data_IF_132277521104
#
_entry.id   IF_132277521104
#
_cell.length_a   1.000
_cell.length_b   1.000
_cell.length_c   1.000
_cell.angle_alpha   90.00
_cell.angle_beta   90.00
_cell.angle_gamma   90.00
#
_symmetry.space_group_name_H-M   'P 1'
#
loop_
_entity.id
_entity.type
_entity.pdbx_description
1 polymer ?
#
# COMPACT_ATOMS: atom_id res chain seq x y z
N UNK A 1 11.88 -5.94 0.87
CA UNK A 1 11.47 -5.92 -0.73
C UNK A 1 10.79 -4.47 -0.58
N UNK A 2 11.39 -4.02 -1.81
CA UNK A 2 10.90 -2.11 -1.93
C UNK A 2 9.49 -2.12 -1.47
N UNK A 3 9.16 -0.73 -0.93
CA UNK A 3 7.73 -0.56 -0.74
C UNK A 3 6.86 -0.19 -1.80
N UNK A 4 7.56 0.40 -2.49
CA UNK A 4 6.92 1.19 -3.82
C UNK A 4 6.52 0.31 -4.58
N UNK A 5 7.36 -0.64 -4.93
CA UNK A 5 6.57 -2.09 -5.64
C UNK A 5 5.07 -2.62 -4.88
N UNK A 6 5.77 -2.65 -3.36
CA UNK A 6 4.29 -3.45 -2.75
C UNK A 6 2.72 -2.55 -3.45
N UNK A 7 3.51 -1.48 -3.17
CA UNK A 7 2.14 -0.33 -3.32
C UNK A 7 1.89 -0.24 -4.94
N UNK A 8 2.43 -0.48 -6.20
CA UNK A 8 2.29 -0.52 -7.28
C UNK A 8 1.23 -2.25 -7.51
N UNK A 9 1.69 -2.93 -6.75
CA UNK A 9 1.21 -4.01 -6.98
C UNK A 9 -0.33 -4.21 -6.23
N UNK A 10 -0.58 -2.90 -5.13
CA UNK A 10 -1.64 -2.89 -4.08
C UNK A 10 -2.40 -2.78 -4.83
N UNK A 11 -2.51 -1.29 -5.70
CA UNK A 11 -3.25 -0.29 -6.83
C UNK A 11 -3.32 -1.20 -8.32
N UNK A 12 -2.53 -1.71 -8.62
CA UNK A 12 -2.82 -2.65 -10.02
C UNK A 12 -4.08 -3.99 -9.19
N UNK A 13 -3.95 -4.50 -7.97
CA UNK A 13 -4.75 -5.65 -7.94
C UNK A 13 -6.44 -4.88 -7.62
N UNK A 14 -6.39 -3.82 -7.35
CA UNK A 14 -7.66 -2.89 -7.08
C UNK A 14 -7.94 -1.89 -8.25
N UNK A 15 -9.74 -1.50 -8.05
CA UNK A 15 -10.07 -1.20 -9.35
C UNK A 15 -10.58 0.56 -8.61
N UNK A 16 -11.19 0.29 -7.73
CA UNK A 16 -12.12 1.83 -7.19
C UNK A 16 -12.19 2.12 -5.66
N UNK A 17 -11.44 1.06 -4.94
CA UNK A 17 -11.58 0.62 -3.33
C UNK A 17 -11.20 2.42 -2.64
N UNK A 18 -11.55 2.92 -2.27
CA UNK A 18 -10.84 4.46 -1.69
C UNK A 18 -9.98 3.83 -0.41
N UNK A 19 -10.25 2.62 0.47
CA UNK A 19 -9.64 1.90 1.36
C UNK A 19 -9.47 0.66 1.60
N UNK A 20 -8.44 -0.03 2.21
CA UNK A 20 -7.99 -1.25 2.32
C UNK A 20 -7.59 -1.36 3.71
N UNK A 21 -8.43 -2.48 4.58
CA UNK A 21 -7.88 -3.09 5.71
C UNK A 21 -6.17 -4.71 5.31
N UNK A 22 -5.74 -3.59 6.46
CA UNK A 22 -4.14 -4.80 6.70
C UNK A 22 -4.89 -6.34 5.89
N UNK A 23 -5.69 -6.73 6.17
CA UNK A 23 -6.46 -8.20 5.93
C UNK A 23 -6.76 -8.27 4.32
N UNK A 24 -7.57 -7.08 3.84
CA UNK A 24 -7.62 -7.07 2.40
C UNK A 24 -6.41 -6.57 1.27
N UNK A 25 -5.57 -6.44 2.24
CA UNK A 25 -4.04 -6.08 1.21
C UNK A 25 -3.52 -7.48 1.43
N UNK A 26 -3.56 -8.32 2.73
CA UNK A 26 -2.76 -9.59 2.76
C UNK A 26 -3.17 -10.71 1.60
N UNK A 27 -4.69 -10.56 1.66
CA UNK A 27 -5.30 -11.28 0.52
C UNK A 27 -4.84 -11.20 -0.82
N UNK A 28 -4.81 -9.85 -1.15
CA UNK A 28 -4.38 -9.29 -2.51
C UNK A 28 -2.90 -9.18 -3.13
N UNK A 29 -2.15 -9.09 -2.04
CA UNK A 29 -0.81 -9.15 -2.54
C UNK A 29 0.29 -9.92 -1.21
N UNK A 30 -0.03 -10.29 -0.26
CA UNK A 30 0.91 -10.65 0.67
C UNK A 30 1.31 -12.37 0.77
N UNK A 31 0.56 -13.07 -0.02
CA UNK A 31 0.77 -14.35 -0.58
C UNK A 31 2.01 -14.05 -1.80
N UNK A 32 1.33 -12.95 -2.47
CA UNK A 32 2.84 -13.11 -4.04
C UNK A 32 3.84 -12.91 -3.26
N UNK A 33 4.22 -12.21 -2.39
CA UNK A 33 5.27 -11.66 -1.44
C UNK A 33 5.94 -12.19 -0.63
N UNK A 34 5.38 -13.62 -0.44
CA UNK A 34 5.38 -14.48 1.26
C UNK A 34 5.80 -13.76 1.83
N UNK A 35 4.78 -12.17 2.64
CA UNK A 35 4.63 -11.26 3.66
C UNK A 35 3.83 -12.20 4.93
N UNK A 36 4.31 -12.17 5.91
CA UNK A 36 3.35 -12.08 6.89
C UNK A 36 2.63 -10.59 7.29
N UNK A 37 1.86 -11.00 8.42
CA UNK A 37 1.63 -9.78 9.07
C UNK A 37 2.62 -8.70 9.87
N UNK A 38 3.35 -8.90 9.68
CA UNK A 38 4.24 -8.35 10.41
C UNK A 38 5.12 -7.43 9.20
N UNK A 39 5.15 -8.53 8.33
CA UNK A 39 6.66 -7.87 7.25
C UNK A 39 5.82 -6.85 6.26
N UNK A 40 3.96 -6.90 6.43
CA UNK A 40 3.55 -5.88 5.60
C UNK A 40 3.42 -4.65 6.16
N UNK A 41 2.92 -5.18 7.46
CA UNK A 41 2.73 -4.15 8.65
C UNK A 41 3.77 -2.86 8.08
N UNK A 42 5.24 -3.18 8.32
CA UNK A 42 6.43 -2.78 8.27
C UNK A 42 6.41 -1.73 6.99
N UNK A 43 6.11 -2.51 5.56
CA UNK A 43 6.09 -2.45 4.92
C UNK A 43 4.85 -0.98 4.07
N UNK A 44 3.64 -1.22 5.08
CA UNK A 44 2.76 -0.09 4.80
C UNK A 44 3.06 1.27 5.99
N UNK A 45 3.85 1.05 6.96
CA UNK A 45 4.19 2.10 7.34
C UNK A 45 5.20 2.70 6.69
N UNK A 46 6.15 2.10 6.03
CA UNK A 46 7.26 2.67 5.06
C UNK A 46 6.62 3.57 3.66
N UNK A 47 5.13 3.40 3.39
CA UNK A 47 4.85 3.44 2.31
C UNK A 47 3.80 4.89 3.07
N UNK A 48 3.06 5.26 4.27
CA UNK A 48 2.62 5.69 4.73
C UNK A 48 3.74 7.03 5.05
N UNK A 49 5.00 6.57 5.16
CA UNK A 49 6.09 7.85 5.82
C UNK A 49 6.58 8.60 4.26
N UNK A 50 6.36 7.56 3.31
CA UNK A 50 6.97 7.92 1.81
C UNK A 50 5.48 9.05 1.47
N UNK A 51 4.03 8.86 1.47
CA UNK A 51 3.01 8.86 0.26
C UNK A 51 2.01 9.34 0.92
N UNK A 52 2.05 9.13 2.51
CA UNK A 52 0.88 9.85 3.58
C UNK A 52 0.11 11.49 2.85
N UNK A 53 1.55 12.48 3.02
CA UNK A 53 1.07 13.69 2.41
C UNK A 53 1.08 13.95 1.05
N UNK A 54 1.37 12.31 0.03
CA UNK A 54 0.51 12.52 -1.23
C UNK A 54 -0.86 11.81 -1.49
N UNK A 55 -1.69 11.69 -0.19
CA UNK A 55 -2.62 11.40 0.02
C UNK A 55 -3.36 9.71 -0.06
N UNK A 56 -2.67 9.12 0.65
CA UNK A 56 -1.69 7.57 0.43
C UNK A 56 -1.51 7.01 2.05
N UNK A 57 -2.59 7.75 3.37
CA UNK A 57 -1.69 7.45 4.87
C UNK A 57 -2.31 5.84 5.32
N UNK A 58 -1.64 5.41 5.89
CA UNK A 58 -1.94 4.14 6.88
C UNK A 58 -2.50 4.43 7.72
N UNK A 59 -3.03 4.50 8.60
CA UNK A 59 -4.00 4.59 9.73
C UNK A 59 -4.55 3.80 10.49
N UNK A 60 -4.46 4.02 12.02
CA UNK A 60 -5.50 2.81 12.75
C UNK A 60 -6.63 3.57 13.28
N UNK A 61 -7.47 2.85 13.27
CA UNK A 61 -8.83 3.72 13.75
C UNK A 61 -9.54 2.04 14.42
N UNK A 62 -10.22 2.35 16.20
CA UNK A 62 -11.22 1.44 16.41
C UNK A 62 -10.34 -0.26 16.54
N UNK A 63 -8.89 -0.22 16.68
CA UNK A 63 -8.40 -1.71 16.34
C UNK A 63 -8.04 -1.65 15.01
N UNK A 64 -8.80 -1.54 14.02
CA UNK A 64 -8.65 -1.51 12.70
C UNK A 64 -7.12 -0.81 11.60
N UNK A 65 -6.79 -1.33 11.25
CA UNK A 65 -5.73 -0.80 10.17
C UNK A 65 -5.94 -0.93 8.74
N UNK A 66 -6.14 0.30 8.37
CA UNK A 66 -6.55 0.84 6.70
C UNK A 66 -5.44 1.48 6.01
N UNK A 67 -4.97 1.18 5.26
CA UNK A 67 -4.48 1.88 3.52
C UNK A 67 -5.36 2.29 3.03
N UNK A 68 -5.44 3.76 2.77
CA UNK A 68 -6.36 4.84 2.35
C UNK A 68 -6.22 5.76 0.73
N UNK A 69 -7.06 5.87 0.10
CA UNK A 69 -6.49 6.85 -0.85
C UNK A 69 -7.60 8.04 -1.11
N UNK A 70 -6.71 9.18 -1.00
CA UNK A 70 -7.87 10.17 -0.98
C UNK A 70 -8.06 10.94 -1.98
N UNK A 71 -7.59 10.28 -3.27
CA UNK A 71 -7.82 10.22 -4.87
C UNK A 71 -6.44 8.89 -5.32
N UNK A 72 -7.02 8.71 -6.52
CA UNK A 72 -6.76 7.43 -6.94
C UNK A 72 -5.24 7.72 -7.37
N UNK A 73 -4.16 7.46 -6.93
CA UNK A 73 -3.03 6.90 -7.42
C UNK A 73 -2.63 6.57 -8.84
N UNK A 74 -1.92 7.42 -9.46
CA UNK A 74 -1.09 7.13 -10.46
C UNK A 74 -0.37 5.51 -10.53
N UNK A 75 -0.86 4.66 -10.92
CA UNK A 75 -0.28 3.44 -10.46
C UNK A 75 0.74 2.99 -11.38
N UNK A 76 0.96 3.57 -12.41
CA UNK A 76 2.46 3.66 -13.36
C UNK A 76 3.55 4.93 -12.94
N UNK A 77 2.53 5.88 -11.88
CA UNK A 77 3.75 6.69 -11.97
C UNK A 77 4.34 5.88 -10.60
N UNK A 78 3.71 5.54 -9.68
CA UNK A 78 4.66 4.79 -8.92
C UNK A 78 5.88 3.82 -8.96
N UNK A 79 5.32 3.17 -9.95
CA UNK A 79 6.46 2.77 -10.93
C UNK A 79 7.58 2.87 -11.25
N UNK A 80 7.27 4.22 -12.23
CA UNK A 80 8.15 5.16 -12.64
C UNK A 80 9.31 5.94 -11.55
N UNK A 81 8.54 6.10 -10.19
CA UNK A 81 9.32 6.36 -9.32
C UNK A 81 10.35 5.31 -8.68
N UNK A 82 9.85 4.30 -8.60
CA UNK A 82 10.63 3.09 -8.14
C UNK A 82 12.32 2.91 -8.88
N UNK A 83 12.13 2.77 -11.06
CA UNK A 83 13.33 2.83 -11.35
C UNK A 83 13.81 3.75 -11.76
N UNK A 84 13.57 5.39 -11.47
CA UNK A 84 14.28 6.29 -11.61
C UNK A 84 14.98 6.87 -10.48
N UNK A 85 15.57 6.04 -10.14
CA UNK A 85 16.13 6.40 -8.89
C UNK A 85 17.06 5.18 -8.47
#
# INVERSE_FOLDING_TARGET
MPPRILLYAILDSTTDERSLSLNTVMELVGRTFALDNEGMTELLIEIDKAYSKKGIPYTRTAGVYELQFKQRPDTWGILAEHYAN
#
